data_IF_884084080713
#
_entry.id   IF_884084080713
#
_cell.length_a   1.000
_cell.length_b   1.000
_cell.length_c   1.000
_cell.angle_alpha   90.00
_cell.angle_beta   90.00
_cell.angle_gamma   90.00
#
_symmetry.space_group_name_H-M   'P 1'
#
loop_
_entity.id
_entity.type
_entity.pdbx_description
1 polymer ?
#
# COMPACT_ATOMS: atom_id res chain seq x y z
N UNK A 1 23.07 10.87 -8.60
CA UNK A 1 22.00 11.59 -7.00
C UNK A 1 22.25 10.87 -5.93
N UNK A 2 22.87 11.09 -4.84
CA UNK A 2 23.23 10.16 -3.88
C UNK A 2 21.81 9.82 -2.97
N UNK A 3 21.36 9.33 -3.21
CA UNK A 3 19.68 8.62 -2.50
C UNK A 3 19.68 8.76 -1.09
N UNK A 4 18.94 8.81 -0.55
CA UNK A 4 18.91 8.99 1.28
C UNK A 4 19.38 7.71 1.61
N UNK A 5 20.16 7.74 2.61
CA UNK A 5 20.20 6.37 3.65
C UNK A 5 19.16 5.71 4.12
N UNK A 6 19.28 4.71 4.19
CA UNK A 6 18.04 3.75 4.98
C UNK A 6 17.69 4.26 6.59
N UNK A 7 19.19 4.91 6.99
CA UNK A 7 18.88 5.43 8.66
C UNK A 7 17.66 6.74 8.05
N UNK A 8 18.24 7.77 7.12
CA UNK A 8 17.39 9.34 6.67
C UNK A 8 15.89 8.74 6.34
N UNK A 9 15.87 7.30 5.92
CA UNK A 9 14.49 7.39 5.40
C UNK A 9 13.56 6.31 6.92
N UNK A 10 14.10 6.07 7.34
CA UNK A 10 13.82 5.14 8.86
C UNK A 10 13.47 6.70 9.93
N UNK A 11 14.54 7.40 10.05
CA UNK A 11 14.60 8.51 10.90
C UNK A 11 13.15 9.29 10.68
N UNK A 12 13.11 9.80 8.92
CA UNK A 12 12.01 10.54 8.26
C UNK A 12 10.59 9.40 8.61
N UNK A 13 10.40 8.19 8.49
CA UNK A 13 9.60 7.60 8.62
C UNK A 13 8.75 7.59 10.25
N UNK A 14 9.95 7.87 10.66
CA UNK A 14 10.11 8.09 12.92
C UNK A 14 9.40 9.24 13.43
N UNK A 15 9.33 10.12 12.28
CA UNK A 15 9.17 11.57 12.43
C UNK A 15 7.79 11.96 11.49
N UNK A 16 7.24 11.40 10.66
CA UNK A 16 5.76 12.05 10.08
C UNK A 16 5.05 10.90 10.84
N UNK A 17 5.02 10.14 10.52
CA UNK A 17 3.55 8.95 10.97
C UNK A 17 3.92 8.46 12.43
N UNK A 18 5.18 7.49 12.52
CA UNK A 18 5.60 6.28 13.40
C UNK A 18 4.83 6.77 14.65
N UNK A 19 5.17 7.75 15.14
CA UNK A 19 5.11 8.14 16.74
C UNK A 19 3.71 8.81 16.61
N UNK A 20 2.75 9.08 15.52
CA UNK A 20 1.56 9.80 16.10
C UNK A 20 0.94 8.06 15.83
N UNK A 21 1.05 7.45 14.84
CA UNK A 21 0.31 6.13 15.12
C UNK A 21 0.44 5.00 15.79
N UNK A 22 1.95 4.68 16.58
CA UNK A 22 2.16 4.70 17.58
C UNK A 22 1.42 4.77 19.06
N UNK A 23 0.99 5.68 18.79
CA UNK A 23 0.42 6.42 20.22
C UNK A 23 -0.86 6.54 19.84
N UNK A 24 -1.41 6.33 18.53
CA UNK A 24 -2.93 6.40 18.44
C UNK A 24 -3.81 5.00 19.27
N UNK A 25 -4.85 5.24 19.51
CA UNK A 25 -5.65 4.37 19.47
C UNK A 25 -5.72 3.58 18.22
N UNK A 26 -5.67 3.63 17.33
CA UNK A 26 -6.06 2.99 16.42
C UNK A 26 -4.46 1.71 15.83
N UNK A 27 -3.58 1.80 16.60
CA UNK A 27 -2.55 0.70 16.64
C UNK A 27 -2.02 -0.15 17.67
N UNK A 28 -2.44 -1.19 17.63
CA UNK A 28 -1.89 -1.85 18.97
C UNK A 28 -0.41 -2.48 18.40
N UNK A 29 0.76 -2.17 17.76
CA UNK A 29 1.87 -2.77 17.38
C UNK A 29 2.41 -1.82 16.25
N UNK A 30 3.86 -1.64 16.06
CA UNK A 30 4.58 -1.25 14.96
C UNK A 30 5.96 -2.35 15.17
N UNK A 31 6.21 -2.46 14.10
CA UNK A 31 7.98 -3.48 13.71
C UNK A 31 8.44 -2.91 12.35
N UNK A 32 9.95 -2.73 12.55
CA UNK A 32 10.63 -2.75 11.27
C UNK A 32 11.20 -4.37 11.02
N UNK A 33 10.95 -4.78 9.86
CA UNK A 33 11.38 -5.74 9.21
C UNK A 33 12.25 -5.81 8.21
N UNK A 34 13.66 -5.75 8.87
CA UNK A 34 15.18 -5.75 7.87
C UNK A 34 15.58 -7.15 7.90
N UNK A 35 16.32 -6.81 6.25
CA UNK A 35 17.41 -7.81 6.01
C UNK A 35 18.88 -7.57 5.92
N UNK A 36 19.36 -6.42 6.86
CA UNK A 36 20.80 -5.78 7.00
C UNK A 36 21.06 -5.48 8.16
N UNK A 37 22.14 -5.55 8.62
CA UNK A 37 22.61 -4.78 10.02
C UNK A 37 22.95 -3.86 9.87
N UNK A 38 21.86 -3.03 10.58
CA UNK A 38 21.84 -1.79 10.86
C UNK A 38 22.03 -1.38 11.78
N UNK A 39 22.95 -0.36 12.17
CA UNK A 39 23.94 0.50 12.83
C UNK A 39 23.00 0.98 14.03
N UNK A 40 22.67 0.74 15.13
CA UNK A 40 21.28 1.78 16.35
C UNK A 40 21.05 2.56 15.78
N UNK A 41 19.50 2.84 15.57
CA UNK A 41 18.73 3.67 15.11
C UNK A 41 18.70 4.29 16.42
N UNK A 42 18.75 5.98 16.60
CA UNK A 42 18.28 6.34 17.91
C UNK A 42 16.99 6.54 18.16
N UNK A 43 16.36 5.61 18.97
CA UNK A 43 15.34 5.63 19.96
C UNK A 43 14.61 4.06 19.53
N UNK A 44 14.08 3.64 20.69
CA UNK A 44 13.90 2.20 21.06
C UNK A 44 12.38 1.47 19.74
N UNK A 45 12.80 2.30 19.08
CA UNK A 45 11.74 1.56 17.54
C UNK A 45 12.16 0.12 17.30
N UNK A 46 10.84 -0.66 17.86
CA UNK A 46 11.32 -2.23 17.50
C UNK A 46 11.51 -2.61 15.84
N UNK A 47 12.81 -3.05 16.19
CA UNK A 47 13.06 -3.83 14.47
C UNK A 47 13.34 -5.12 14.86
N UNK A 48 12.92 -6.10 14.05
CA UNK A 48 13.35 -7.83 13.36
C UNK A 48 14.30 -8.16 12.77
N UNK A 49 15.56 -8.41 12.62
CA UNK A 49 16.34 -9.01 11.67
C UNK A 49 15.80 -10.16 11.12
N UNK A 50 15.62 -10.14 9.61
CA UNK A 50 15.16 -10.85 8.93
C UNK A 50 16.81 -11.91 8.39
N UNK A 51 17.00 -12.89 8.62
CA UNK A 51 17.87 -13.28 7.54
C UNK A 51 17.90 -15.20 7.08
N UNK A 52 16.55 -15.72 6.09
CA UNK A 52 16.43 -17.09 5.92
C UNK A 52 17.37 -16.76 4.60
N UNK A 53 18.33 -17.89 4.80
CA UNK A 53 19.45 -17.71 3.38
C UNK A 53 18.42 -18.72 2.07
N UNK A 54 17.50 -19.03 2.84
CA UNK A 54 16.76 -20.08 1.30
C UNK A 54 15.79 -19.01 0.93
N UNK A 55 15.25 -17.65 1.16
CA UNK A 55 14.63 -17.00 0.51
C UNK A 55 15.26 -16.04 -0.37
N UNK A 56 14.89 -16.25 -1.74
CA UNK A 56 15.84 -15.74 -2.89
C UNK A 56 14.85 -14.70 -3.68
N UNK A 57 13.61 -14.27 -2.74
CA UNK A 57 12.66 -13.34 -3.36
C UNK A 57 14.04 -11.91 -3.17
N UNK A 58 13.39 -10.80 -3.96
CA UNK A 58 13.65 -9.22 -3.74
C UNK A 58 13.85 -9.21 -2.65
N UNK A 59 15.39 -8.70 -1.99
CA UNK A 59 15.41 -7.65 -0.25
C UNK A 59 14.63 -9.13 0.72
N UNK A 60 14.99 -10.20 0.41
CA UNK A 60 14.22 -11.59 1.22
C UNK A 60 12.69 -10.69 1.54
N UNK A 61 11.73 -10.09 0.68
CA UNK A 61 10.85 -9.84 1.17
C UNK A 61 9.57 -10.61 0.99
N UNK A 62 9.78 -12.14 0.90
CA UNK A 62 8.76 -13.25 1.13
C UNK A 62 8.81 -13.79 2.96
N UNK A 63 10.66 -13.74 3.33
CA UNK A 63 10.85 -13.94 4.49
C UNK A 63 10.28 -12.86 5.50
N UNK A 64 10.74 -11.32 4.82
CA UNK A 64 10.02 -10.32 5.99
C UNK A 64 8.37 -10.06 5.92
N UNK A 65 7.77 -10.65 4.68
CA UNK A 65 6.13 -10.65 5.17
C UNK A 65 5.90 -11.87 6.11
N UNK A 66 6.65 -13.09 5.53
CA UNK A 66 6.53 -13.67 7.12
C UNK A 66 6.65 -13.73 8.16
N UNK A 67 7.76 -13.16 8.48
CA UNK A 67 7.99 -12.92 9.53
C UNK A 67 7.11 -11.93 10.38
N UNK A 68 6.67 -10.60 9.57
CA UNK A 68 5.91 -9.71 10.27
C UNK A 68 4.42 -10.25 10.68
N UNK A 69 3.87 -11.27 10.13
CA UNK A 69 2.60 -12.10 9.63
C UNK A 69 2.65 -13.04 10.80
N UNK A 70 4.13 -13.26 11.68
CA UNK A 70 4.30 -14.46 12.46
C UNK A 70 3.91 -13.57 13.51
N UNK A 71 4.84 -12.13 14.20
CA UNK A 71 4.82 -11.39 14.90
C UNK A 71 3.41 -10.80 15.65
N UNK A 72 2.38 -10.29 14.24
CA UNK A 72 1.16 -10.01 14.24
C UNK A 72 0.35 -11.21 14.65
N UNK A 73 0.64 -12.28 14.85
CA UNK A 73 -0.21 -13.49 14.91
C UNK A 73 -0.08 -13.66 16.13
N UNK A 74 1.45 -13.80 16.70
CA UNK A 74 1.86 -13.88 18.19
C UNK A 74 1.95 -12.99 19.27
N UNK A 75 1.60 -11.81 18.73
CA UNK A 75 2.56 -10.48 19.61
C UNK A 75 0.79 -9.64 19.72
N UNK A 76 -0.23 -10.05 19.03
CA UNK A 76 -1.24 -8.79 19.04
C UNK A 76 -2.40 -9.40 18.53
N UNK A 77 -3.47 -8.93 19.16
CA UNK A 77 -5.24 -9.44 19.14
C UNK A 77 -5.89 -8.49 18.33
N UNK A 78 -5.25 -7.54 17.14
CA UNK A 78 -5.75 -6.57 16.43
C UNK A 78 -6.28 -7.86 15.24
N UNK A 79 -7.45 -7.25 14.80
CA UNK A 79 -7.98 -7.11 14.01
C UNK A 79 -7.41 -7.07 12.30
N UNK A 80 -6.97 -6.19 12.20
CA UNK A 80 -6.08 -5.55 11.21
C UNK A 80 -4.67 -5.75 10.91
N UNK A 81 -3.79 -6.27 9.75
CA UNK A 81 -2.45 -6.16 9.36
C UNK A 81 -2.03 -5.34 8.15
N UNK A 82 -1.05 -4.05 8.70
CA UNK A 82 -1.38 -3.18 7.70
C UNK A 82 0.42 -3.57 7.32
N UNK A 83 0.83 -3.74 5.93
CA UNK A 83 2.19 -4.09 5.52
C UNK A 83 2.38 -2.79 4.45
N UNK A 84 3.67 -1.61 4.85
CA UNK A 84 3.72 -0.86 3.94
C UNK A 84 5.23 -0.51 3.86
N UNK A 85 5.93 -0.19 2.86
CA UNK A 85 7.16 -0.28 2.63
C UNK A 85 7.25 1.51 3.52
N UNK A 86 8.87 1.66 3.25
CA UNK A 86 9.64 2.69 4.04
C UNK A 86 9.78 3.95 3.18
N UNK A 87 8.83 4.03 1.80
CA UNK A 87 8.82 5.27 1.25
C UNK A 87 7.46 5.21 0.67
N UNK A 88 6.61 4.67 1.60
CA UNK A 88 5.29 5.17 1.47
C UNK A 88 5.09 5.62 2.82
N UNK A 89 4.27 7.32 2.21
CA UNK A 89 3.64 8.38 2.90
C UNK A 89 2.06 8.32 3.53
N UNK A 90 1.92 7.92 4.77
CA UNK A 90 0.82 8.15 5.08
C UNK A 90 -0.52 9.06 5.53
N UNK A 91 -1.33 9.13 4.77
CA UNK A 91 -1.83 10.35 5.15
C UNK A 91 -3.09 10.09 6.46
N UNK A 92 -2.98 10.38 7.70
CA UNK A 92 -3.42 10.64 8.95
C UNK A 92 -4.42 11.07 9.28
N UNK A 93 -5.04 12.18 8.51
CA UNK A 93 -6.12 12.93 8.24
C UNK A 93 -7.14 11.71 7.65
N UNK A 94 -6.92 10.85 6.86
CA UNK A 94 -7.76 10.19 6.10
C UNK A 94 -7.91 8.71 6.74
N UNK A 95 -7.00 8.41 7.48
CA UNK A 95 -6.77 7.38 7.80
C UNK A 95 -7.67 6.32 8.69
N UNK A 96 -8.63 7.58 9.60
CA UNK A 96 -9.45 6.83 10.28
C UNK A 96 -10.59 6.53 9.30
N UNK A 97 -10.97 6.93 8.36
CA UNK A 97 -11.92 7.01 7.41
C UNK A 97 -11.56 5.42 6.72
N UNK A 98 -10.43 5.19 6.32
CA UNK A 98 -10.25 4.02 5.79
C UNK A 98 -10.37 3.04 6.72
N UNK A 99 -10.22 2.85 7.68
CA UNK A 99 -10.22 1.99 8.87
C UNK A 99 -11.94 1.54 9.48
N UNK A 100 -12.43 2.86 9.06
CA UNK A 100 -13.90 3.01 9.37
C UNK A 100 -14.96 1.95 8.27
N UNK A 101 -14.42 2.14 7.27
CA UNK A 101 -14.59 1.47 5.73
C UNK A 101 -14.26 0.30 5.61
N UNK A 102 -13.44 -0.13 6.01
CA UNK A 102 -12.98 -1.71 6.52
C UNK A 102 -14.10 -2.29 7.49
N UNK A 103 -14.21 -1.63 8.50
CA UNK A 103 -14.60 -2.13 9.67
C UNK A 103 -16.36 -2.57 9.49
N UNK A 104 -16.67 -1.75 8.89
CA UNK A 104 -18.21 -1.45 8.40
C UNK A 104 -18.68 -2.19 7.12
N UNK A 105 -17.87 -3.01 6.33
CA UNK A 105 -17.56 -3.85 5.28
C UNK A 105 -17.20 -4.79 5.80
N UNK A 106 -16.03 -5.49 6.97
CA UNK A 106 -16.18 -6.91 7.11
C UNK A 106 -15.49 -7.12 8.40
N UNK A 107 -15.89 -8.51 8.90
CA UNK A 107 -15.27 -8.91 10.23
C UNK A 107 -13.76 -9.54 9.87
N UNK A 108 -12.76 -8.76 10.54
CA UNK A 108 -11.37 -9.00 10.31
C UNK A 108 -11.17 -10.67 10.64
N UNK A 109 -11.78 -11.33 11.98
CA UNK A 109 -11.46 -12.27 12.21
C UNK A 109 -12.48 -13.82 11.40
N UNK A 110 -12.94 -13.56 10.28
CA UNK A 110 -14.08 -14.51 10.03
C UNK A 110 -13.59 -14.20 8.30
N UNK A 111 -13.56 -12.71 7.68
CA UNK A 111 -13.78 -12.65 6.33
C UNK A 111 -12.27 -12.63 5.97
N UNK A 112 -11.67 -13.74 4.68
CA UNK A 112 -10.76 -13.06 4.16
C UNK A 112 -10.78 -12.08 3.43
N UNK A 113 -9.72 -11.23 3.72
CA UNK A 113 -9.71 -9.92 3.01
C UNK A 113 -8.62 -9.71 2.97
N UNK A 114 -7.50 -8.93 1.95
CA UNK A 114 -6.77 -8.23 1.14
C UNK A 114 -6.98 -7.64 0.25
N UNK A 115 -6.16 -6.40 0.86
CA UNK A 115 -6.56 -4.81 0.04
C UNK A 115 -5.53 -4.24 -0.02
N UNK A 116 -5.18 -3.72 -1.24
CA UNK A 116 -4.05 -2.54 -1.97
C UNK A 116 -4.60 -1.93 -2.79
N UNK A 117 -3.27 -1.23 -3.61
CA UNK A 117 -3.50 -0.40 -4.88
C UNK A 117 -3.39 -1.72 -6.51
N UNK A 118 -4.87 -2.19 -6.57
CA UNK A 118 -4.63 -3.32 -6.98
C UNK A 118 -4.68 -2.83 -9.08
N UNK A 119 -4.03 -3.87 -9.61
CA UNK A 119 -2.92 -3.36 -10.71
C UNK A 119 -3.17 -4.60 -12.25
N UNK A 120 -3.89 -3.90 -13.43
CA UNK A 120 -3.79 -5.34 -13.92
C UNK A 120 -3.19 -5.34 -15.13
N UNK A 121 -1.91 -6.50 -15.30
CA UNK A 121 -1.22 -6.83 -16.60
C UNK A 121 -1.81 -7.68 -17.03
N UNK A 122 -1.56 -7.62 -18.31
CA UNK A 122 -1.75 -8.77 -19.42
C UNK A 122 -2.11 -10.37 -18.94
N UNK A 123 -1.37 -10.99 -18.33
CA UNK A 123 -1.46 -12.37 -17.78
C UNK A 123 -1.38 -12.20 -16.10
N UNK A 124 -2.07 -11.38 -15.61
CA UNK A 124 -1.82 -11.31 -14.12
C UNK A 124 -2.17 -9.72 -13.40
N UNK A 125 -3.49 -9.78 -12.68
CA UNK A 125 -3.76 -8.70 -12.03
C UNK A 125 -3.06 -8.89 -10.25
N UNK A 126 -2.58 -8.24 -9.62
CA UNK A 126 -1.90 -8.41 -8.18
C UNK A 126 -1.89 -6.87 -7.71
N UNK A 127 -1.92 -6.85 -6.03
CA UNK A 127 -1.50 -5.60 -5.56
C UNK A 127 -0.25 -4.90 -5.90
N UNK A 128 -0.01 -3.61 -6.04
CA UNK A 128 1.31 -3.12 -5.98
C UNK A 128 1.92 -3.06 -4.50
N UNK A 129 3.24 -3.32 -4.64
CA UNK A 129 4.07 -3.49 -3.13
C UNK A 129 4.41 -2.29 -2.03
N UNK A 130 4.40 -1.35 -3.61
CA UNK A 130 5.29 0.22 -2.99
C UNK A 130 4.00 1.14 -1.92
N UNK A 131 2.96 0.77 -1.82
CA UNK A 131 2.19 1.30 -1.81
C UNK A 131 1.56 0.90 -0.49
N UNK A 132 2.05 -0.58 0.06
CA UNK A 132 1.36 -1.51 1.17
C UNK A 132 0.25 -2.31 0.27
N UNK A 133 0.16 -3.44 1.94
CA UNK A 133 -1.46 -3.62 1.64
C UNK A 133 -1.95 -3.95 2.79
N UNK A 134 -3.26 -3.77 2.85
CA UNK A 134 -3.93 -4.72 4.29
C UNK A 134 -4.54 -6.08 4.06
N UNK A 135 -4.14 -6.63 5.59
CA UNK A 135 -4.91 -8.14 5.90
C UNK A 135 -5.82 -8.22 7.24
N UNK A 136 -6.83 -8.99 6.79
CA UNK A 136 -7.48 -9.22 7.78
C UNK A 136 -7.05 -10.12 8.42
N UNK A 137 -7.57 -10.42 10.15
CA UNK A 137 -6.98 -11.67 10.61
C UNK A 137 -6.30 -13.05 10.30
N UNK A 138 -7.97 -12.96 9.96
CA UNK A 138 -8.18 -14.10 8.97
C UNK A 138 -7.41 -14.65 7.69
N UNK A 139 -6.89 -13.69 6.58
CA UNK A 139 -5.98 -13.25 5.75
C UNK A 139 -4.45 -13.88 6.01
N UNK A 140 -3.99 -13.05 7.02
CA UNK A 140 -2.96 -13.43 7.54
C UNK A 140 -2.56 -14.77 8.31
N UNK A 141 -3.24 -15.36 9.05
CA UNK A 141 -3.24 -16.45 9.38
C UNK A 141 -3.17 -17.66 8.47
N UNK A 142 -4.16 -17.94 7.28
CA UNK A 142 -4.54 -18.34 5.92
C UNK A 142 -2.87 -18.09 5.53
N UNK A 143 -2.33 -17.08 4.92
CA UNK A 143 -1.52 -17.10 3.97
C UNK A 143 -0.06 -17.03 4.94
N UNK A 144 -0.08 -17.00 6.21
CA UNK A 144 1.14 -17.62 7.36
C UNK A 144 1.28 -19.12 7.20
N UNK A 145 0.26 -19.81 6.96
CA UNK A 145 0.05 -21.30 6.97
C UNK A 145 0.96 -21.86 5.63
N UNK A 146 0.54 -20.55 4.69
CA UNK A 146 1.33 -21.37 3.22
C UNK A 146 2.50 -21.23 2.73
N UNK A 147 3.60 -20.98 3.47
CA UNK A 147 4.54 -20.20 3.54
C UNK A 147 5.63 -20.65 2.53
N UNK A 148 5.08 -22.46 2.62
CA UNK A 148 6.39 -23.53 2.10
C UNK A 148 5.84 -23.10 0.43
N UNK A 149 4.90 -22.44 0.26
CA UNK A 149 4.36 -22.37 -1.18
C UNK A 149 5.00 -21.21 -1.72
N UNK A 150 4.56 -19.72 -0.88
CA UNK A 150 5.69 -18.85 -1.40
C UNK A 150 7.14 -18.81 -1.46
N UNK A 151 7.79 -19.72 -0.58
CA UNK A 151 9.12 -19.90 -1.18
C UNK A 151 9.20 -20.89 -2.21
N UNK A 152 8.54 -21.57 -2.66
CA UNK A 152 8.69 -22.10 -4.03
C UNK A 152 8.45 -21.48 -5.31
N UNK A 153 7.51 -20.97 -4.94
CA UNK A 153 6.92 -19.82 -6.13
C UNK A 153 8.11 -18.41 -6.24
N UNK A 154 8.76 -18.69 -5.12
CA UNK A 154 10.18 -17.51 -5.87
C UNK A 154 10.98 -18.03 -6.59
N UNK A 155 10.86 -19.39 -7.28
CA UNK A 155 11.60 -19.18 -8.29
C UNK A 155 10.77 -19.36 -9.52
N UNK A 156 9.70 -18.71 -9.74
CA UNK A 156 9.19 -18.23 -10.68
C UNK A 156 8.96 -16.35 -10.96
N UNK A 157 8.48 -16.46 -9.27
CA UNK A 157 9.15 -14.09 -9.41
C UNK A 157 9.36 -14.48 -7.89
N UNK A 158 10.59 -13.24 -7.80
CA UNK A 158 11.08 -12.81 -6.54
C UNK A 158 10.43 -11.61 -5.91
N UNK A 159 9.62 -11.12 -7.03
CA UNK A 159 8.24 -9.94 -6.17
C UNK A 159 6.90 -10.31 -5.18
N UNK A 160 7.53 -10.37 -3.85
CA UNK A 160 6.03 -10.61 -3.32
C UNK A 160 4.80 -9.92 -3.57
N UNK A 161 5.02 -8.93 -4.17
CA UNK A 161 3.67 -8.41 -4.50
C UNK A 161 2.94 -8.77 -5.72
N UNK A 162 3.87 -9.98 -6.62
CA UNK A 162 3.39 -10.79 -7.52
C UNK A 162 2.88 -11.84 -6.73
N UNK A 163 3.53 -12.55 -6.21
CA UNK A 163 3.54 -13.62 -5.31
C UNK A 163 2.12 -13.59 -4.92
N UNK A 164 1.57 -12.76 -4.20
CA UNK A 164 0.44 -12.67 -3.85
C UNK A 164 -0.75 -12.53 -4.74
N UNK A 165 -0.19 -11.94 -5.72
CA UNK A 165 -1.47 -11.85 -6.81
C UNK A 165 -1.69 -13.19 -7.26
N UNK A 166 -0.57 -13.96 -7.63
CA UNK A 166 -0.75 -15.67 -7.84
C UNK A 166 -1.53 -16.44 -6.75
N UNK A 167 -0.65 -16.37 -5.83
CA UNK A 167 -1.74 -17.16 -4.36
C UNK A 167 -2.95 -16.49 -4.50
N UNK A 168 -3.03 -15.10 -4.55
CA UNK A 168 -5.08 -14.69 -4.55
C UNK A 168 -5.58 -15.44 -5.97
N UNK A 169 -5.19 -15.78 -7.17
CA UNK A 169 -5.97 -16.10 -8.21
C UNK A 169 -6.05 -17.65 -8.05
N UNK A 170 -4.32 -18.56 -7.19
CA UNK A 170 -4.91 -19.76 -6.68
C UNK A 170 -5.97 -19.90 -5.74
N UNK A 171 -6.25 -19.40 -5.10
CA UNK A 171 -7.56 -19.14 -4.31
C UNK A 171 -9.04 -18.75 -4.35
N UNK A 172 -8.67 -18.77 -5.76
CA UNK A 172 -9.52 -17.75 -6.52
C UNK A 172 -10.59 -16.62 -5.84
N UNK A 173 -9.51 -15.92 -5.21
CA UNK A 173 -9.98 -14.30 -4.93
C UNK A 173 -10.02 -13.50 -5.84
N UNK A 174 -11.40 -12.68 -6.28
CA UNK A 174 -11.28 -12.12 -7.55
C UNK A 174 -10.75 -10.65 -7.44
N UNK A 175 -10.41 -10.14 -8.45
CA UNK A 175 -9.40 -9.14 -8.06
C UNK A 175 -10.23 -7.86 -7.75
N UNK A 176 -11.38 -7.94 -8.09
CA UNK A 176 -12.06 -6.80 -7.39
C UNK A 176 -12.41 -6.79 -6.03
N UNK A 177 -12.14 -8.16 -5.28
CA UNK A 177 -11.92 -8.49 -3.57
C UNK A 177 -10.77 -7.85 -2.81
N UNK A 178 -9.80 -7.44 -3.59
CA UNK A 178 -8.76 -7.11 -3.60
C UNK A 178 -8.15 -5.51 -3.36
N UNK A 179 -9.13 -5.40 -4.71
CA UNK A 179 -8.92 -3.83 -5.04
C UNK A 179 -9.48 -2.81 -3.86
N UNK A 180 -8.83 -1.90 -3.10
CA UNK A 180 -8.96 -0.88 -2.21
C UNK A 180 -8.57 0.94 -2.94
N UNK A 181 -9.61 1.69 -2.82
CA UNK A 181 -9.59 3.45 -3.42
C UNK A 181 -8.98 3.66 -2.45
N UNK A 182 -8.48 3.36 -1.39
CA UNK A 182 -7.32 4.65 0.01
C UNK A 182 -5.90 4.08 -0.62
N UNK A 183 -5.26 3.38 -1.93
CA UNK A 183 -4.13 2.69 -1.97
C UNK A 183 -3.38 3.28 -3.48
N UNK A 184 -3.00 4.20 -3.43
CA UNK A 184 -2.03 4.48 -4.80
C UNK A 184 -0.67 3.97 -4.35
N UNK A 185 -0.08 3.32 -5.54
CA UNK A 185 0.83 2.53 -5.77
C UNK A 185 1.91 3.06 -6.38
N UNK A 186 1.30 3.67 -7.99
CA UNK A 186 1.96 3.98 -8.93
C UNK A 186 1.94 5.95 -8.89
N UNK A 187 2.77 6.67 -9.61
CA UNK A 187 2.84 7.52 -10.18
C UNK A 187 1.53 7.87 -10.98
N UNK A 188 0.83 8.91 -10.98
CA UNK A 188 -0.10 9.11 -12.39
C UNK A 188 0.27 9.08 -13.84
N UNK A 189 -0.35 8.65 -14.51
CA UNK A 189 -0.45 8.33 -16.18
C UNK A 189 -0.03 9.60 -16.94
N UNK A 190 1.08 9.74 -17.33
CA UNK A 190 1.76 11.15 -18.05
C UNK A 190 2.33 12.29 -17.06
N UNK A 191 2.52 11.77 -15.93
CA UNK A 191 2.93 12.85 -14.93
C UNK A 191 4.41 12.86 -14.76
N UNK A 192 5.48 13.41 -14.68
CA UNK A 192 6.66 13.00 -14.42
C UNK A 192 6.70 12.85 -12.73
N UNK A 193 6.01 13.38 -11.71
CA UNK A 193 5.86 13.35 -10.20
C UNK A 193 4.69 13.81 -9.70
N UNK A 194 4.44 13.31 -8.44
CA UNK A 194 3.06 13.82 -7.76
C UNK A 194 3.10 15.36 -7.53
N UNK A 195 4.10 16.15 -7.89
CA UNK A 195 3.81 17.68 -7.13
C UNK A 195 3.32 18.12 -8.71
N UNK A 196 3.64 17.88 -9.63
CA UNK A 196 3.27 18.10 -11.05
C UNK A 196 1.96 17.51 -11.35
N UNK A 197 1.93 16.38 -10.98
CA UNK A 197 0.57 15.98 -11.35
C UNK A 197 -0.80 16.99 -10.56
N UNK A 198 -0.56 17.27 -9.39
CA UNK A 198 -1.46 18.02 -8.29
C UNK A 198 -1.49 19.67 -8.41
N UNK A 199 -0.52 20.55 -9.43
CA UNK A 199 -0.04 21.49 -9.59
C UNK A 199 -0.53 22.13 -11.16
N UNK A 200 -0.68 21.04 -11.88
CA UNK A 200 -0.23 21.10 -13.30
C UNK A 200 -1.83 21.05 -13.80
N UNK A 201 -3.15 21.37 -13.29
CA UNK A 201 -4.27 20.44 -13.54
C UNK A 201 -5.70 20.98 -14.57
N UNK A 202 -4.56 22.10 -15.08
CA UNK A 202 -5.40 23.29 -16.32
C UNK A 202 -5.69 21.93 -17.34
N UNK A 203 -4.45 20.82 -17.74
CA UNK A 203 -5.05 20.06 -19.40
C UNK A 203 -5.50 18.22 -18.41
N UNK A 204 -5.74 18.39 -17.31
CA UNK A 204 -6.87 17.64 -16.49
C UNK A 204 -8.13 17.24 -17.28
N UNK A 205 -8.57 16.28 -17.83
CA UNK A 205 -10.09 16.22 -18.47
C UNK A 205 -11.12 16.08 -17.51
N UNK A 206 -12.21 15.93 -17.60
CA UNK A 206 -13.34 15.73 -16.75
C UNK A 206 -13.74 14.03 -16.39
N UNK A 207 -13.75 14.16 -15.26
CA UNK A 207 -14.03 12.81 -15.08
C UNK A 207 -15.12 12.02 -15.45
N UNK A 208 -14.82 10.60 -16.06
CA UNK A 208 -16.02 9.85 -16.48
C UNK A 208 -15.83 8.61 -15.61
N UNK A 209 -17.17 7.93 -15.97
CA UNK A 209 -17.50 6.05 -15.12
C UNK A 209 -16.04 5.58 -15.63
N UNK A 210 -15.30 5.18 -14.77
CA UNK A 210 -14.24 4.18 -14.12
C UNK A 210 -14.26 2.90 -15.37
N UNK A 211 -13.84 2.92 -16.38
CA UNK A 211 -13.81 1.89 -17.21
C UNK A 211 -12.68 0.52 -16.56
N UNK A 212 -13.42 -0.58 -15.68
CA UNK A 212 -12.28 -1.29 -15.22
C UNK A 212 -11.86 -2.17 -16.34
N UNK A 213 -10.61 -2.28 -16.81
CA UNK A 213 -9.95 -3.83 -17.48
C UNK A 213 -9.00 -4.50 -17.03
N UNK A 214 -9.20 -5.56 -17.00
CA UNK A 214 -8.56 -6.41 -16.27
C UNK A 214 -8.92 -7.16 -14.75
N UNK A 215 -10.24 -6.51 -14.28
CA UNK A 215 -11.15 -7.25 -13.29
C UNK A 215 -10.90 -6.52 -11.53
N UNK A 216 -9.85 -5.72 -11.84
CA UNK A 216 -10.10 -4.77 -10.50
C UNK A 216 -11.45 -4.35 -9.92
N UNK A 217 -11.80 -3.68 -9.16
CA UNK A 217 -12.95 -3.07 -9.10
C UNK A 217 -12.81 -1.55 -9.38
N UNK A 218 -13.99 -1.01 -9.74
CA UNK A 218 -14.01 0.36 -10.62
C UNK A 218 -14.12 0.91 -9.32
N UNK A 219 -13.22 2.25 -9.31
CA UNK A 219 -13.84 3.49 -8.37
C UNK A 219 -13.09 4.49 -8.41
N UNK A 220 -13.30 5.60 -7.86
CA UNK A 220 -13.00 6.93 -8.33
C UNK A 220 -12.91 7.75 -6.74
N UNK A 221 -11.91 8.07 -6.74
CA UNK A 221 -11.47 8.43 -5.16
C UNK A 221 -10.71 10.16 -5.45
N UNK A 222 -10.65 11.06 -4.08
CA UNK A 222 -10.20 12.55 -4.67
C UNK A 222 -9.51 11.70 -4.18
N UNK A 223 -8.03 12.89 -5.31
CA UNK A 223 -6.36 12.76 -4.69
C UNK A 223 -6.02 12.87 -3.13
N UNK A 224 -7.02 13.85 -2.59
CA UNK A 224 -6.77 14.18 -1.30
C UNK A 224 -6.83 13.05 -0.31
N UNK A 225 -7.61 12.29 -0.76
CA UNK A 225 -8.58 11.17 0.29
C UNK A 225 -7.53 9.88 0.50
N UNK A 226 -6.53 9.79 -0.46
CA UNK A 226 -5.01 8.73 -0.67
C UNK A 226 -4.78 8.49 0.58
N UNK A 227 -4.52 7.37 1.56
CA UNK A 227 -4.53 7.03 2.26
C UNK A 227 -3.16 6.68 2.31
N UNK A 228 -2.53 5.70 1.92
CA UNK A 228 -1.35 5.04 1.50
C UNK A 228 -0.80 5.38 -0.05
N UNK A 229 -0.03 6.36 -0.13
CA UNK A 229 0.61 6.65 -1.31
C UNK A 229 2.28 6.44 -1.04
N UNK A 230 2.23 5.80 -2.38
CA UNK A 230 3.70 5.20 -3.03
C UNK A 230 3.69 5.70 -4.50
N UNK A 231 4.86 6.65 -4.71
CA UNK A 231 5.59 7.17 -6.27
C UNK A 231 6.68 6.27 -6.52
N UNK A 232 7.21 6.65 -7.88
CA UNK A 232 8.67 6.03 -8.09
C UNK A 232 9.55 6.81 -8.37
N UNK A 233 8.90 8.10 -7.98
CA UNK A 233 10.17 9.60 -7.92
C UNK A 233 11.12 8.72 -6.52
N UNK A 234 12.26 10.29 -6.66
CA UNK A 234 13.29 9.48 -5.43
C UNK A 234 12.82 9.62 -4.36
N UNK A 235 12.96 9.28 -3.15
CA UNK A 235 12.41 9.44 -1.63
C UNK A 235 12.15 11.25 -1.34
N UNK A 236 13.08 11.85 -1.78
CA UNK A 236 13.25 13.07 -1.58
C UNK A 236 12.48 14.20 -2.21
N UNK A 237 11.80 13.68 -3.58
CA UNK A 237 10.94 14.07 -4.61
C UNK A 237 9.96 14.18 -4.29
N UNK A 238 9.50 13.14 -3.72
CA UNK A 238 7.79 13.02 -3.00
C UNK A 238 7.93 13.05 -1.86
N UNK A 239 8.72 11.74 -1.17
CA UNK A 239 8.21 11.75 0.64
C UNK A 239 8.22 12.96 1.64
N UNK A 240 9.64 13.82 0.89
CA UNK A 240 9.75 15.54 1.92
C UNK A 240 9.31 16.32 1.48
N UNK A 241 8.47 15.98 0.33
CA UNK A 241 7.74 16.73 -0.25
C UNK A 241 6.09 16.70 -0.35
N UNK A 242 5.07 15.75 0.53
CA UNK A 242 4.41 15.33 0.71
C UNK A 242 3.16 16.14 1.07
N UNK A 243 3.60 17.71 2.27
CA UNK A 243 3.13 17.86 2.55
C UNK A 243 2.44 19.38 1.73
N UNK A 244 3.51 19.43 0.82
CA UNK A 244 3.11 20.88 -0.10
C UNK A 244 2.62 19.94 -1.63
N UNK A 245 2.62 18.80 -1.40
CA UNK A 245 2.03 17.82 -2.65
C UNK A 245 0.53 18.04 -2.11
N UNK A 246 -0.22 17.78 -1.01
CA UNK A 246 -1.65 17.64 0.06
C UNK A 246 -2.12 19.25 -0.01
N UNK A 247 -1.06 20.17 0.33
CA UNK A 247 -1.65 21.20 0.21
C UNK A 247 -1.99 21.98 -0.94
N UNK A 248 -1.37 21.93 -2.18
CA UNK A 248 -1.30 22.17 -3.58
C UNK A 248 -2.60 21.77 -4.26
N UNK A 249 -3.13 20.11 -3.75
CA UNK A 249 -4.30 19.29 -4.22
C UNK A 249 -5.15 20.15 -4.71
N UNK A 250 -6.47 20.31 -5.56
CA UNK A 250 -7.20 20.75 -5.67
C UNK A 250 -8.50 19.64 -5.34
N UNK A 251 -9.36 20.20 -4.03
CA UNK A 251 -10.68 19.90 -3.91
C UNK A 251 -11.49 18.89 -5.21
N UNK A 252 -11.51 19.22 -6.00
CA UNK A 252 -12.11 18.73 -7.17
C UNK A 252 -11.17 17.86 -7.50
N UNK A 253 -9.86 17.51 -7.42
CA UNK A 253 -9.17 16.24 -8.10
C UNK A 253 -9.22 15.12 -7.47
N UNK A 254 -9.63 13.96 -8.77
CA UNK A 254 -10.07 12.66 -8.62
C UNK A 254 -9.11 12.03 -9.27
N UNK A 255 -8.66 11.05 -8.83
CA UNK A 255 -8.30 9.22 -9.42
C UNK A 255 -8.89 8.18 -9.63
N UNK A 256 -8.40 7.27 -10.45
CA UNK A 256 -8.99 6.04 -11.13
C UNK A 256 -8.15 5.15 -11.28
N UNK A 257 -8.23 3.19 -11.73
CA UNK A 257 -7.17 3.15 -12.11
C UNK A 257 -8.19 2.18 -13.44
N UNK A 258 -7.58 2.46 -14.75
CA UNK A 258 -8.48 1.80 -16.11
C UNK A 258 -8.04 0.26 -16.43
N UNK A 259 -6.37 0.39 -16.25
CA UNK A 259 -5.49 -1.04 -16.14
C UNK A 259 -4.88 -1.37 -15.46
N UNK A 260 -3.19 -0.56 -15.49
CA UNK A 260 -2.25 -0.69 -14.25
C UNK A 260 -1.68 0.63 -14.48
N UNK A 261 -2.70 1.91 -14.88
CA UNK A 261 -1.87 3.56 -14.40
C UNK A 261 -2.92 4.14 -13.59
N UNK A 262 -2.69 4.63 -12.67
CA UNK A 262 -3.90 5.78 -12.34
C UNK A 262 -3.71 6.92 -13.03
N UNK A 263 -4.99 6.79 -13.28
CA UNK A 263 -5.08 8.95 -13.64
C UNK A 263 -5.67 9.37 -13.03
N UNK A 264 -5.53 11.11 -13.43
CA UNK A 264 -5.84 12.03 -12.88
C UNK A 264 -7.36 12.49 -13.94
N UNK A 265 -8.17 13.50 -13.38
CA UNK A 265 -9.32 13.63 -13.48
C UNK A 265 -10.37 14.52 -12.40
N UNK A 266 -10.41 15.58 -12.88
CA UNK A 266 -11.68 16.88 -12.64
C UNK A 266 -13.33 16.27 -12.59
N UNK A 267 -13.38 16.40 -11.15
CA UNK A 267 -14.94 16.27 -10.91
C UNK A 267 -15.90 17.42 -10.93
N UNK A 268 -16.83 17.25 -10.99
CA UNK A 268 -17.87 18.47 -10.81
C UNK A 268 -18.65 18.28 -9.67
N UNK A 269 -20.11 19.15 -9.03
CA UNK A 269 -20.69 18.64 -8.40
C UNK A 269 -21.25 17.78 -8.33
N UNK A 270 -21.20 16.35 -9.28
CA UNK A 270 -22.28 15.37 -9.49
C UNK A 270 -20.96 14.11 -9.15
N UNK A 271 -19.90 14.68 -9.15
CA UNK A 271 -18.84 13.77 -9.34
C UNK A 271 -18.64 13.34 -7.41
N UNK A 272 -18.98 11.76 -7.25
CA UNK A 272 -18.60 11.26 -5.87
C UNK A 272 -17.42 10.16 -5.84
N UNK A 273 -16.60 9.74 -4.92
CA UNK A 273 -15.66 9.20 -4.59
C UNK A 273 -16.23 8.14 -3.87
N UNK A 274 -16.41 6.81 -4.49
CA UNK A 274 -17.05 5.59 -3.96
C UNK A 274 -16.42 4.51 -5.11
N UNK A 275 -16.85 3.16 -4.82
CA UNK A 275 -16.63 2.21 -5.68
C UNK A 275 -17.81 2.08 -6.20
N UNK A 276 -17.75 1.65 -8.11
CA UNK A 276 -18.81 1.20 -8.88
C UNK A 276 -18.89 0.01 -8.83
N UNK A 277 -19.94 -0.17 -10.25
CA UNK A 277 -19.98 -1.69 -10.49
C UNK A 277 -20.13 -1.92 -11.50
#
# INVERSE_FOLDING_TARGET
MSGASLKDKIDFTYSQWYEKLRYSNFTSGMGFFIDGKMKSISGEIPYHFVNDPDDISTHKLISKLFAALKYFLEHSNAGWFLRICEDTVINLDTFPLFLKELNENFNPYQDFVIQGACLGKINTTYLQGGSGFVFSRRAAYQIYQDYSWFRMMTNINKADDRLLGYYLSKIGVPPANFTSRWFLGHSFWKQESALKAVTNVSNIEKCTVPVSRKGCRKFLTKVKDITFWHDRVPFDEFVLQHEKIRAATPDNLYFYVPINKPVLCLGDSTTEARYYD
#
